data_IF_396403468579
#
_entry.id   IF_396403468579
#
_cell.length_a   1.000
_cell.length_b   1.000
_cell.length_c   1.000
_cell.angle_alpha   90.00
_cell.angle_beta   90.00
_cell.angle_gamma   90.00
#
_symmetry.space_group_name_H-M   'P 1'
#
loop_
_entity.id
_entity.type
_entity.pdbx_description
1 polymer ?
#
# COMPACT_ATOMS: atom_id res chain seq x y z
N UNK A 1 -0.26 47.85 -20.19
CA UNK A 1 -0.76 46.93 -20.70
C UNK A 1 -0.18 45.38 -20.22
N UNK A 2 -1.20 45.33 -18.94
CA UNK A 2 -0.81 43.78 -17.88
C UNK A 2 -2.09 43.17 -18.13
N UNK A 3 -2.25 42.15 -18.95
CA UNK A 3 -3.20 41.28 -19.67
C UNK A 3 -2.47 40.16 -18.12
N UNK A 4 -2.84 40.41 -16.59
CA UNK A 4 -3.20 39.04 -16.01
C UNK A 4 -3.71 37.60 -16.43
N UNK A 5 -2.93 36.54 -17.12
CA UNK A 5 -3.62 35.26 -17.63
C UNK A 5 -4.53 34.85 -16.37
N UNK A 6 -5.74 34.68 -16.52
CA UNK A 6 -6.59 34.32 -15.43
C UNK A 6 -6.33 32.85 -15.36
N UNK A 7 -6.23 32.33 -14.05
CA UNK A 7 -5.87 31.07 -13.53
C UNK A 7 -6.89 29.92 -13.87
N UNK A 8 -6.40 29.34 -14.95
CA UNK A 8 -6.86 27.93 -15.52
C UNK A 8 -7.87 27.18 -14.84
N UNK A 9 -9.17 27.33 -14.91
CA UNK A 9 -10.21 26.69 -14.53
C UNK A 9 -9.86 25.32 -14.19
N UNK A 10 -9.70 24.64 -13.04
CA UNK A 10 -9.14 23.41 -12.84
C UNK A 10 -10.55 22.49 -12.24
N UNK A 11 -11.40 23.33 -12.57
CA UNK A 11 -13.09 22.42 -11.35
C UNK A 11 -13.91 21.75 -11.79
N UNK A 12 -13.65 21.23 -13.33
CA UNK A 12 -14.64 20.59 -14.01
C UNK A 12 -14.06 19.25 -14.69
N UNK A 13 -12.74 18.04 -14.10
CA UNK A 13 -12.78 17.22 -14.86
C UNK A 13 -12.67 16.37 -12.57
N UNK A 14 -13.61 15.30 -12.71
CA UNK A 14 -13.90 14.30 -12.01
C UNK A 14 -12.56 13.33 -12.56
N UNK A 15 -11.07 13.53 -11.86
CA UNK A 15 -10.37 12.57 -12.25
C UNK A 15 -10.46 11.09 -12.00
N UNK A 16 -11.53 11.12 -10.69
CA UNK A 16 -11.96 9.27 -10.40
C UNK A 16 -12.76 9.41 -11.25
N UNK A 17 -13.41 9.54 -11.94
CA UNK A 17 -14.12 8.80 -13.35
C UNK A 17 -13.78 9.29 -14.45
N UNK A 18 -12.45 9.88 -14.86
CA UNK A 18 -11.80 9.66 -15.74
C UNK A 18 -10.78 8.67 -15.55
N UNK A 19 -10.45 8.38 -14.59
CA UNK A 19 -9.61 7.25 -14.05
C UNK A 19 -10.18 6.24 -14.44
N UNK A 20 -11.42 5.79 -13.48
CA UNK A 20 -12.51 4.67 -14.32
C UNK A 20 -12.53 4.40 -15.32
N UNK A 21 -13.09 5.40 -16.16
CA UNK A 21 -12.92 5.34 -17.47
C UNK A 21 -11.77 4.52 -18.46
N UNK A 22 -10.50 5.02 -18.27
CA UNK A 22 -9.46 4.61 -18.93
C UNK A 22 -9.01 3.15 -18.57
N UNK A 23 -9.52 2.87 -16.83
CA UNK A 23 -9.51 1.39 -16.55
C UNK A 23 -10.25 0.80 -17.69
N UNK A 24 -11.88 1.13 -17.47
CA UNK A 24 -12.43 -0.19 -18.18
C UNK A 24 -12.53 -0.18 -19.38
N UNK A 25 -11.79 1.29 -20.49
CA UNK A 25 -11.58 0.93 -21.89
C UNK A 25 -10.38 -0.01 -21.76
N UNK A 26 -8.98 0.20 -21.04
CA UNK A 26 -8.10 -0.58 -21.19
C UNK A 26 -8.09 -2.03 -20.75
N UNK A 27 -9.45 -2.35 -20.04
CA UNK A 27 -9.78 -3.63 -19.89
C UNK A 27 -10.51 -4.09 -21.03
N UNK A 28 -11.25 -3.32 -21.37
CA UNK A 28 -12.35 -4.42 -22.67
C UNK A 28 -11.40 -4.09 -24.15
N UNK A 29 -10.10 -3.00 -24.05
CA UNK A 29 -9.21 -3.81 -25.26
C UNK A 29 -8.43 -4.90 -24.91
N UNK A 30 -8.37 -5.43 -23.83
CA UNK A 30 -7.11 -5.91 -23.28
C UNK A 30 -5.98 -5.67 -22.84
N UNK A 31 -5.87 -4.82 -22.93
CA UNK A 31 -4.49 -3.76 -22.19
C UNK A 31 -3.88 -4.07 -21.40
N UNK A 32 -3.11 -4.52 -20.74
CA UNK A 32 -2.67 -4.76 -19.65
C UNK A 32 -2.07 -3.18 -18.93
N UNK A 33 -2.65 -3.18 -17.61
CA UNK A 33 -2.29 -1.75 -17.35
C UNK A 33 -1.44 -1.42 -16.48
N UNK A 34 -0.48 -2.58 -15.72
CA UNK A 34 0.58 -2.29 -15.18
C UNK A 34 1.67 -3.51 -15.42
N UNK A 35 1.86 -4.29 -16.58
CA UNK A 35 2.66 -5.42 -17.03
C UNK A 35 3.75 -4.41 -18.15
N UNK A 36 5.04 -5.21 -18.09
CA UNK A 36 5.96 -4.66 -18.98
C UNK A 36 5.71 -4.54 -20.42
N UNK A 37 4.55 -5.42 -20.92
CA UNK A 37 4.15 -4.97 -22.29
C UNK A 37 3.10 -4.15 -22.38
N UNK A 38 2.47 -3.73 -21.11
CA UNK A 38 1.19 -2.85 -20.76
C UNK A 38 1.40 -1.66 -21.08
N UNK A 39 1.19 -0.67 -20.24
CA UNK A 39 1.16 0.86 -20.32
C UNK A 39 2.43 1.45 -19.62
N UNK A 40 2.99 0.75 -19.31
CA UNK A 40 4.33 0.68 -18.71
C UNK A 40 5.41 1.34 -19.79
N UNK A 41 4.86 0.38 -20.88
CA UNK A 41 6.35 0.84 -22.07
C UNK A 41 5.95 2.18 -22.98
N UNK A 42 4.54 2.38 -22.69
CA UNK A 42 3.74 3.68 -23.48
C UNK A 42 3.64 5.24 -22.56
N UNK A 43 4.76 4.63 -21.57
CA UNK A 43 4.78 6.06 -20.92
C UNK A 43 5.68 7.02 -21.24
N UNK A 44 5.87 7.77 -20.79
CA UNK A 44 7.14 9.20 -21.68
C UNK A 44 8.14 8.85 -20.95
N UNK A 45 9.20 9.06 -21.81
CA UNK A 45 10.44 8.84 -21.48
C UNK A 45 10.76 9.46 -20.18
N UNK A 46 11.03 9.39 -18.93
CA UNK A 46 11.83 10.02 -18.05
C UNK A 46 10.82 10.11 -16.72
N UNK A 47 9.49 9.29 -17.12
CA UNK A 47 8.72 9.13 -16.30
C UNK A 47 8.85 8.29 -14.96
N UNK A 48 8.35 8.89 -13.44
CA UNK A 48 8.45 8.06 -12.35
C UNK A 48 7.55 7.11 -11.59
N UNK A 49 7.85 5.87 -11.30
CA UNK A 49 6.77 5.25 -10.68
C UNK A 49 6.89 4.86 -9.00
N UNK A 50 6.20 5.03 -8.49
CA UNK A 50 6.83 4.61 -7.28
C UNK A 50 5.46 3.50 -6.71
N UNK A 51 5.85 2.83 -6.44
CA UNK A 51 5.18 1.28 -5.49
C UNK A 51 5.58 1.50 -4.13
N UNK A 52 4.15 1.88 -3.76
CA UNK A 52 3.75 1.88 -2.70
C UNK A 52 3.55 0.83 -1.83
N UNK A 53 2.82 -0.27 -3.04
CA UNK A 53 2.42 -1.49 -2.33
C UNK A 53 3.10 -2.55 -2.26
N UNK A 54 4.94 -2.21 -2.44
CA UNK A 54 6.49 -3.24 -2.37
C UNK A 54 6.20 -3.92 -1.42
N UNK A 55 5.69 -3.93 0.07
CA UNK A 55 5.81 -4.03 0.90
C UNK A 55 4.63 -5.48 0.97
N UNK A 56 3.91 -5.52 0.01
CA UNK A 56 3.35 -6.60 -0.42
C UNK A 56 3.35 -7.57 -1.69
N UNK A 57 4.59 -7.24 -2.38
CA UNK A 57 4.93 -7.68 -3.57
C UNK A 57 4.79 -6.94 -4.65
N UNK A 58 4.76 -5.64 -4.47
CA UNK A 58 4.42 -4.32 -5.85
C UNK A 58 3.06 -4.56 -6.40
N UNK A 59 2.69 -3.81 -6.98
CA UNK A 59 1.54 -3.40 -8.14
C UNK A 59 1.79 -3.44 -9.48
N UNK A 60 2.90 -3.09 -9.77
CA UNK A 60 3.61 -3.48 -11.10
C UNK A 60 4.74 -4.75 -11.20
N UNK A 61 4.09 -5.06 -12.61
CA UNK A 61 5.31 -6.57 -12.79
C UNK A 61 6.42 -6.16 -12.72
N UNK A 62 7.22 -5.36 -13.40
CA UNK A 62 8.70 -5.05 -13.03
C UNK A 62 9.11 -4.51 -11.79
N UNK A 63 8.03 -4.53 -10.70
CA UNK A 63 8.11 -4.07 -9.21
C UNK A 63 9.21 -5.36 -8.66
N UNK A 64 10.38 -4.08 -8.11
CA UNK A 64 11.75 -4.79 -7.19
C UNK A 64 11.68 -4.29 -6.14
N UNK A 65 11.57 -4.92 -4.69
CA UNK A 65 12.05 -4.01 -3.95
C UNK A 65 13.29 -3.27 -3.73
N UNK A 66 13.57 -2.29 -3.23
CA UNK A 66 14.61 -1.63 -3.32
C UNK A 66 15.10 -1.08 -2.30
N UNK A 67 16.50 -0.24 -1.82
CA UNK A 67 16.85 0.10 -0.75
C UNK A 67 17.16 1.60 -0.52
N UNK A 68 16.96 2.18 0.23
CA UNK A 68 17.25 3.79 0.76
C UNK A 68 18.73 3.74 0.20
N UNK A 69 19.57 3.01 0.02
CA UNK A 69 21.01 3.09 -0.82
C UNK A 69 20.67 3.48 -1.81
N UNK A 70 20.10 2.25 -2.51
CA UNK A 70 20.20 1.99 -3.81
C UNK A 70 18.40 2.09 -4.31
N UNK A 71 17.98 3.54 -4.18
CA UNK A 71 16.12 3.64 -4.16
C UNK A 71 15.83 3.11 -5.54
N UNK A 72 16.23 3.59 -6.42
CA UNK A 72 15.66 3.29 -8.00
C UNK A 72 16.29 2.63 -9.12
N UNK A 73 15.62 2.42 -9.87
CA UNK A 73 16.29 1.11 -11.20
C UNK A 73 15.27 1.94 -12.40
N UNK A 74 16.10 1.16 -13.12
CA UNK A 74 15.38 1.37 -14.92
C UNK A 74 14.36 0.83 -15.23
N UNK A 75 13.65 0.75 -16.15
CA UNK A 75 12.49 -0.21 -16.70
C UNK A 75 12.02 0.56 -18.11
N UNK A 76 12.56 0.33 -18.98
CA UNK A 76 11.88 0.61 -20.22
C UNK A 76 12.93 2.36 -20.21
N UNK A 77 12.15 2.83 -20.55
CA UNK A 77 12.52 4.36 -20.13
C UNK A 77 11.78 5.24 -19.04
N UNK A 78 11.53 4.22 -18.01
CA UNK A 78 10.55 5.02 -16.46
C UNK A 78 11.99 4.36 -15.88
N UNK A 79 11.75 5.68 -14.62
CA UNK A 79 12.38 5.21 -13.04
C UNK A 79 11.09 4.68 -12.07
N UNK A 80 11.97 3.41 -11.43
CA UNK A 80 10.73 2.94 -10.82
C UNK A 80 11.97 3.42 -9.45
N UNK A 81 10.90 3.71 -8.30
CA UNK A 81 11.01 3.76 -6.55
C UNK A 81 10.17 2.70 -5.86
N UNK A 82 11.26 1.62 -5.56
CA UNK A 82 10.06 0.74 -4.77
C UNK A 82 11.13 0.10 -3.26
N UNK A 83 10.98 1.44 -2.68
CA UNK A 83 11.54 1.08 -1.11
C UNK A 83 10.40 0.88 -0.36
N UNK A 84 11.68 -0.31 -0.42
CA UNK A 84 10.48 -1.62 1.17
C UNK A 84 10.33 -0.28 2.19
N UNK A 85 9.61 -0.17 3.27
CA UNK A 85 9.36 0.42 4.69
C UNK A 85 9.69 1.89 4.93
N UNK A 86 8.72 2.48 3.54
CA UNK A 86 8.90 4.03 3.29
C UNK A 86 8.66 4.56 4.66
N UNK A 87 8.10 4.65 5.23
CA UNK A 87 8.15 5.51 6.88
C UNK A 87 9.30 5.54 7.78
N UNK A 88 10.30 4.30 7.46
CA UNK A 88 11.38 4.42 7.95
C UNK A 88 12.30 5.11 7.47
N UNK A 89 12.17 6.28 6.81
CA UNK A 89 12.98 7.28 6.58
C UNK A 89 12.28 8.04 6.87
N UNK A 90 11.48 8.50 7.43
CA UNK A 90 10.57 9.54 8.22
C UNK A 90 10.75 9.11 9.97
N UNK A 91 11.48 8.80 10.40
CA UNK A 91 10.93 7.46 11.97
C UNK A 91 10.37 8.94 13.21
N UNK A 92 11.25 10.07 12.77
CA UNK A 92 10.22 11.35 13.60
C UNK A 92 8.75 11.37 13.57
N UNK A 93 8.19 11.01 12.17
CA UNK A 93 7.00 11.56 12.31
C UNK A 93 6.30 10.39 12.06
N UNK A 94 6.59 9.41 11.79
CA UNK A 94 6.12 7.67 11.61
C UNK A 94 5.99 7.03 12.76
N UNK A 95 6.83 7.51 14.11
CA UNK A 95 6.92 6.95 14.94
C UNK A 95 6.14 7.51 15.77
N UNK A 96 5.74 8.45 15.65
CA UNK A 96 4.49 9.40 16.52
C UNK A 96 3.10 9.37 15.51
N UNK A 97 2.64 8.88 14.53
CA UNK A 97 1.81 8.41 13.55
C UNK A 97 1.60 7.15 14.10
N UNK A 98 2.44 6.26 14.24
CA UNK A 98 2.24 4.83 14.31
C UNK A 98 2.00 4.66 16.36
N UNK A 99 2.72 5.36 17.34
CA UNK A 99 2.37 5.22 18.17
C UNK A 99 0.82 5.88 18.74
N UNK A 100 0.49 6.64 18.43
CA UNK A 100 -0.80 7.28 17.90
C UNK A 100 -1.94 6.55 17.98
N UNK A 101 -1.93 5.71 16.59
CA UNK A 101 -2.73 4.75 16.40
C UNK A 101 -3.04 3.36 17.57
N UNK A 102 -1.60 3.18 18.10
CA UNK A 102 -1.62 1.84 18.51
C UNK A 102 -1.96 1.93 20.17
N UNK A 103 -1.20 3.18 20.70
CA UNK A 103 -1.13 3.58 21.92
C UNK A 103 -2.36 2.99 22.81
N UNK A 104 -3.45 3.23 22.14
CA UNK A 104 -5.40 2.71 22.86
C UNK A 104 -5.22 0.86 23.21
N UNK A 105 -4.77 0.02 22.03
CA UNK A 105 -4.27 -0.80 21.80
C UNK A 105 -3.39 -1.31 23.04
N UNK A 106 -2.35 -1.04 23.01
CA UNK A 106 -1.52 -1.21 24.12
C UNK A 106 -1.60 -1.14 25.76
N UNK A 107 -2.28 0.15 25.54
CA UNK A 107 -3.01 0.23 27.06
C UNK A 107 -3.96 -0.57 27.85
N UNK A 108 -4.83 -1.08 26.57
CA UNK A 108 -6.10 -1.84 26.70
C UNK A 108 -5.25 -3.49 27.38
N UNK A 109 -4.05 -3.79 26.54
CA UNK A 109 -3.44 -5.30 26.63
C UNK A 109 -2.75 -5.08 28.05
N UNK A 110 -2.03 -3.99 27.99
CA UNK A 110 -1.65 -3.32 29.58
C UNK A 110 -2.58 -3.54 30.71
N UNK A 111 -3.54 -3.08 30.63
CA UNK A 111 -4.66 -2.93 32.21
C UNK A 111 -5.01 -4.58 31.97
N UNK A 112 -5.91 -5.10 30.82
CA UNK A 112 -6.69 -6.39 31.05
C UNK A 112 -6.06 -7.83 30.67
N UNK A 113 -5.00 -7.56 30.23
CA UNK A 113 -4.07 -8.83 29.19
C UNK A 113 -4.86 -8.89 28.21
N UNK A 114 -4.27 -10.01 27.18
CA UNK A 114 -5.12 -10.12 25.78
C UNK A 114 -6.78 -10.44 25.64
N UNK A 115 -6.60 -11.50 26.40
CA UNK A 115 -8.22 -12.41 26.56
C UNK A 115 -9.55 -11.35 26.57
N UNK A 116 -9.05 -10.13 27.51
CA UNK A 116 -9.79 -9.24 28.12
C UNK A 116 -10.02 -8.12 26.96
N UNK A 117 -9.10 -7.97 26.46
CA UNK A 117 -8.70 -6.39 25.68
C UNK A 117 -8.98 -6.89 24.42
N UNK A 118 -9.19 -8.11 23.66
CA UNK A 118 -9.50 -8.55 22.31
C UNK A 118 -10.86 -8.84 22.50
N UNK A 119 -11.82 -9.35 23.52
CA UNK A 119 -12.88 -9.25 24.10
C UNK A 119 -13.64 -7.75 23.87
N UNK A 120 -12.82 -6.75 23.95
CA UNK A 120 -13.66 -4.86 24.84
C UNK A 120 -13.18 -4.07 23.54
N UNK A 121 -11.95 -4.11 22.80
CA UNK A 121 -11.38 -3.50 22.16
C UNK A 121 -12.26 -3.77 20.39
N UNK A 122 -13.10 -3.06 19.94
CA UNK A 122 -12.63 -3.34 18.48
C UNK A 122 -11.83 -3.31 17.34
N UNK A 123 -11.20 -4.75 16.86
CA UNK A 123 -10.48 -4.69 15.94
C UNK A 123 -9.26 -5.46 16.24
N UNK A 124 -9.59 -5.46 17.36
CA UNK A 124 -8.09 -6.21 18.43
C UNK A 124 -8.02 -7.68 18.55
N UNK A 125 -9.53 -8.28 18.14
CA UNK A 125 -9.55 -9.50 17.94
C UNK A 125 -8.92 -10.23 16.82
N UNK A 126 -9.36 -9.39 15.59
CA UNK A 126 -8.80 -9.80 13.94
C UNK A 126 -7.61 -9.74 13.62
N UNK A 127 -6.83 -8.95 14.63
CA UNK A 127 -4.92 -8.91 14.72
C UNK A 127 -4.52 -10.18 15.65
N UNK A 128 -5.51 -11.14 15.96
CA UNK A 128 -4.71 -12.16 17.03
C UNK A 128 -4.23 -13.13 15.88
N UNK A 129 -3.19 -13.06 16.25
CA UNK A 129 -2.18 -14.69 14.93
C UNK A 129 -2.02 -15.52 15.39
N UNK A 130 -1.94 -16.00 16.78
CA UNK A 130 -1.10 -17.45 17.38
C UNK A 130 -1.20 -17.48 18.89
N UNK A 131 -1.40 -18.19 19.33
CA UNK A 131 -1.44 -18.38 21.35
C UNK A 131 -1.37 -19.46 21.36
N UNK A 132 -0.73 -20.63 22.57
CA UNK A 132 -0.15 -21.64 22.73
C UNK A 132 0.13 -22.40 21.55
N UNK A 133 1.19 -22.07 20.88
CA UNK A 133 1.35 -22.84 19.46
C UNK A 133 -0.06 -23.27 18.56
N UNK A 134 -0.64 -22.27 18.87
CA UNK A 134 -2.23 -22.51 17.85
C UNK A 134 -1.92 -21.25 16.71
N UNK A 135 -2.41 -21.36 15.17
CA UNK A 135 -2.81 -20.53 14.92
C UNK A 135 -4.18 -19.80 14.49
N UNK A 136 -4.32 -18.67 15.01
CA UNK A 136 -5.39 -17.94 15.28
C UNK A 136 -6.03 -17.19 13.52
N UNK A 137 -4.89 -16.93 12.89
CA UNK A 137 -5.29 -16.05 11.76
C UNK A 137 -6.08 -17.27 10.84
N UNK A 138 -6.90 -16.96 10.25
CA UNK A 138 -7.63 -17.57 8.98
C UNK A 138 -7.01 -17.38 7.57
N UNK A 139 -6.59 -16.39 7.86
CA UNK A 139 -5.30 -15.62 6.40
C UNK A 139 -4.73 -16.28 6.16
N UNK A 140 -3.58 -16.63 7.39
CA UNK A 140 -2.46 -17.03 7.29
C UNK A 140 -2.29 -18.74 7.08
N UNK A 141 -3.48 -19.39 7.70
CA UNK A 141 -3.42 -20.82 7.67
C UNK A 141 -3.61 -20.70 6.18
N UNK A 142 -4.69 -20.41 5.97
CA UNK A 142 -5.29 -20.90 4.23
C UNK A 142 -3.77 -20.27 3.52
N UNK A 143 -2.91 -19.29 3.19
CA UNK A 143 -2.20 -18.84 2.42
C UNK A 143 -0.87 -20.25 2.89
N UNK A 144 -0.58 -20.72 4.10
CA UNK A 144 0.37 -21.84 3.84
C UNK A 144 0.37 -23.07 4.55
N UNK A 145 -1.41 -23.46 4.17
CA UNK A 145 -2.45 -24.95 3.92
C UNK A 145 -2.45 -25.46 5.17
N UNK A 146 -2.21 -24.64 5.78
CA UNK A 146 -2.89 -24.83 7.41
C UNK A 146 -4.86 -25.10 7.74
N UNK A 147 -5.00 -25.85 9.08
CA UNK A 147 -6.39 -25.71 9.30
C UNK A 147 -5.90 -24.53 10.62
N UNK A 148 -6.98 -23.41 10.47
CA UNK A 148 -6.81 -22.31 11.48
C UNK A 148 -7.63 -22.98 12.76
N UNK A 149 -6.85 -22.64 13.70
CA UNK A 149 -7.48 -23.77 15.29
C UNK A 149 -8.55 -22.62 15.98
N UNK A 150 -9.72 -22.94 15.88
CA UNK A 150 -10.49 -21.78 16.53
C UNK A 150 -10.13 -22.17 17.75
N UNK A 151 -10.49 -20.89 18.27
CA UNK A 151 -10.07 -20.60 20.02
C UNK A 151 -11.63 -20.37 20.47
#
# INVERSE_FOLDING_TARGET
MTETLDPMDQSKIDHQKLAQQLLAQAKAEGVELVGPNGLLKRMKPGSVLADIAIDQGGCFEDSRPTTHAEPTYQVHDSVFYCVANMPGAVPRTSTYALTNATLPYVVALADKGWKDATATVPGLAEGLSTHDGELLSAEVAAAHGYTPTSS
#
